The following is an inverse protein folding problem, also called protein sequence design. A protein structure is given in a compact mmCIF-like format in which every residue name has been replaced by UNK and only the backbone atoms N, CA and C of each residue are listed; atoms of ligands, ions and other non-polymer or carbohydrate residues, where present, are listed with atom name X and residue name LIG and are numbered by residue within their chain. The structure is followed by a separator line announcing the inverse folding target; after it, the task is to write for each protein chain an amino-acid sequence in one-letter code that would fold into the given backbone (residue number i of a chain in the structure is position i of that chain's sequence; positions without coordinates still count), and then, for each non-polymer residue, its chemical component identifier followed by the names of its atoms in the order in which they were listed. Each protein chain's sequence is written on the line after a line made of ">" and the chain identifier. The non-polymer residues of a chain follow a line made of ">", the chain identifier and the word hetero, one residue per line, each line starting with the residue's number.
data_IF_079660666158
#
_entry.id   IF_079660666158
#
_cell.length_a   1.000
_cell.length_b   1.000
_cell.length_c   1.000
_cell.angle_alpha   90.00
_cell.angle_beta   90.00
_cell.angle_gamma   90.00
#
_symmetry.space_group_name_H-M   'P 1'
#
loop_
_entity.id
_entity.type
_entity.pdbx_description
1 polymer ?
#
# COMPACT_ATOMS: atom_id res chain seq x y z
N UNK A 1 -16.35 0.23 -1.54
CA UNK A 1 -15.49 0.77 -0.82
C UNK A 1 -14.50 -0.30 -0.49
N UNK A 2 -13.16 0.07 -0.91
CA UNK A 2 -11.78 -0.69 -0.39
C UNK A 2 -11.47 -0.74 0.91
N UNK A 3 -10.39 -2.02 1.26
CA UNK A 3 -10.49 -2.69 2.86
C UNK A 3 -8.97 -3.25 2.70
N UNK A 4 -8.45 -2.69 4.03
CA UNK A 4 -6.93 -3.40 4.48
C UNK A 4 -6.78 -4.93 4.84
N UNK A 5 -6.70 -6.34 4.69
CA UNK A 5 -6.14 -7.04 4.68
C UNK A 5 -5.77 -7.47 5.20
N UNK A 6 -4.54 -7.41 6.69
CA UNK A 6 -4.26 -8.29 7.74
C UNK A 6 -3.94 -9.40 7.51
N UNK A 7 -2.54 -10.16 7.51
CA UNK A 7 -2.13 -11.31 7.66
C UNK A 7 -0.92 -11.97 8.20
N UNK A 8 -0.90 -13.02 8.80
CA UNK A 8 0.60 -13.16 8.99
C UNK A 8 1.45 -14.66 8.09
N UNK A 9 2.49 -14.10 7.18
CA UNK A 9 2.73 -14.76 6.60
C UNK A 9 3.71 -15.94 6.92
N UNK A 10 4.48 -16.97 6.55
CA UNK A 10 4.99 -18.15 6.57
C UNK A 10 6.19 -17.93 7.59
N UNK A 11 6.83 -16.90 7.51
CA UNK A 11 7.79 -16.10 8.05
C UNK A 11 7.77 -15.56 9.52
N UNK A 12 6.29 -15.68 9.98
CA UNK A 12 5.17 -15.21 11.37
C UNK A 12 5.50 -13.81 11.25
N UNK A 13 5.90 -12.72 10.01
CA UNK A 13 5.71 -11.53 9.76
C UNK A 13 4.24 -10.93 9.37
N UNK A 14 3.65 -9.76 10.16
CA UNK A 14 2.33 -9.54 9.80
C UNK A 14 2.39 -8.66 8.79
N UNK A 15 1.82 -8.81 7.89
CA UNK A 15 1.93 -7.82 6.62
C UNK A 15 0.06 -6.96 6.31
N UNK A 16 0.14 -6.21 5.44
CA UNK A 16 -1.07 -5.60 5.32
C UNK A 16 -1.19 -5.55 4.16
N UNK A 17 -2.54 -5.88 3.44
CA UNK A 17 -2.48 -5.16 1.96
C UNK A 17 -4.00 -4.58 2.04
N UNK A 18 -3.77 -3.26 0.93
CA UNK A 18 -4.73 -2.12 0.31
C UNK A 18 -5.67 -3.21 -0.68
N UNK A 19 -7.12 -3.63 -0.45
CA UNK A 19 -7.54 -4.34 -1.86
C UNK A 19 -8.53 -2.99 -1.98
N UNK A 20 -8.59 -2.38 -3.22
CA UNK A 20 -9.67 -1.68 -3.89
C UNK A 20 -11.23 -2.35 -4.07
N UNK A 21 -12.48 -1.32 -3.97
CA UNK A 21 -13.57 -2.39 -4.13
C UNK A 21 -13.95 -3.47 -5.26
N UNK A 22 -13.22 -3.40 -5.95
CA UNK A 22 -13.42 -4.60 -6.70
C UNK A 22 -12.30 -5.40 -6.47
N UNK A 23 -12.05 -5.94 -5.74
CA UNK A 23 -10.93 -6.46 -4.47
C UNK A 23 -9.39 -7.12 -5.35
N UNK A 24 -8.82 -6.29 -5.92
CA UNK A 24 -8.06 -5.81 -6.83
C UNK A 24 -6.86 -4.98 -5.62
N UNK A 25 -5.69 -6.04 -5.54
CA UNK A 25 -4.50 -5.56 -4.31
C UNK A 25 -3.86 -4.28 -4.91
N UNK A 26 -4.23 -2.84 -4.31
CA UNK A 26 -3.46 -1.90 -4.69
C UNK A 26 -2.03 -1.21 -4.01
N UNK A 27 -2.16 -1.73 -3.19
CA UNK A 27 -1.16 -1.67 -2.10
C UNK A 27 -0.80 -2.81 -1.40
N UNK A 28 0.42 -3.11 -0.65
CA UNK A 28 1.22 -4.14 -0.24
C UNK A 28 2.50 -3.34 1.17
N UNK A 29 2.45 -4.05 2.28
CA UNK A 29 3.15 -3.88 3.19
C UNK A 29 4.77 -4.44 3.01
N UNK A 30 5.70 -4.02 3.34
CA UNK A 30 6.63 -5.45 3.91
C UNK A 30 6.49 -5.46 5.09
N UNK A 31 6.83 -6.93 5.58
CA UNK A 31 6.79 -7.44 6.73
C UNK A 31 6.98 -7.06 8.21
N UNK A 32 5.93 -6.60 8.96
CA UNK A 32 6.33 -6.61 10.47
C UNK A 32 6.18 -7.63 11.41
N UNK A 33 7.41 -7.56 12.30
CA UNK A 33 7.76 -8.36 13.72
C UNK A 33 6.31 -8.24 14.67
N UNK A 34 6.15 -7.24 14.83
CA UNK A 34 4.61 -7.24 15.73
C UNK A 34 3.41 -6.68 15.12
N UNK A 35 2.10 -7.16 15.43
CA UNK A 35 1.01 -6.41 14.95
C UNK A 35 0.42 -5.44 14.89
N UNK A 36 0.76 -4.78 16.52
CA UNK A 36 0.77 -3.58 16.57
C UNK A 36 1.79 -2.51 15.62
N UNK A 37 2.69 -2.65 14.79
CA UNK A 37 3.65 -2.21 13.77
C UNK A 37 3.35 -2.09 12.69
N UNK A 38 2.63 -3.13 12.21
CA UNK A 38 1.50 -3.37 10.98
C UNK A 38 -0.14 -2.59 10.90
N UNK A 39 -0.28 -2.18 12.11
CA UNK A 39 -1.72 -1.29 12.73
C UNK A 39 -1.23 -0.22 12.53
N UNK A 40 -0.01 0.32 13.03
CA UNK A 40 0.53 1.66 12.87
C UNK A 40 1.01 2.17 11.31
N UNK A 41 1.08 0.69 10.61
CA UNK A 41 1.74 0.78 9.02
C UNK A 41 0.62 1.40 8.89
N UNK A 42 -0.45 0.84 9.11
CA UNK A 42 -2.20 0.91 7.92
C UNK A 42 -2.28 2.28 8.23
N UNK A 43 -2.64 3.03 9.65
CA UNK A 43 -2.80 4.60 10.23
C UNK A 43 -1.74 5.36 9.51
N UNK A 44 -0.57 4.86 8.74
CA UNK A 44 0.49 5.69 8.20
C UNK A 44 -0.33 5.71 6.98
N UNK A 45 0.11 5.00 6.32
CA UNK A 45 -1.29 5.11 4.91
C UNK A 45 -2.44 5.61 4.47
N UNK A 46 -2.76 5.50 5.39
CA UNK A 46 -4.72 6.41 5.52
C UNK A 46 -3.95 7.55 5.83
N UNK A 47 -2.94 8.40 6.31
CA UNK A 47 -2.20 10.05 6.67
C UNK A 47 -1.66 10.21 5.52
N UNK A 48 -0.83 9.37 4.94
CA UNK A 48 -0.01 9.91 3.87
C UNK A 48 -0.60 9.41 2.29
N UNK A 49 -1.24 8.93 2.54
CA UNK A 49 -2.03 8.45 1.29
C UNK A 49 -2.49 10.39 0.27
N UNK A 50 -2.38 10.73 1.30
CA UNK A 50 -3.37 12.47 0.99
C UNK A 50 -2.51 13.05 0.79
N UNK A 51 -0.93 12.80 0.71
CA UNK A 51 -0.25 13.86 0.28
C UNK A 51 0.61 13.40 -0.82
N UNK A 52 0.64 13.77 -2.28
CA UNK A 52 1.24 13.04 -3.32
C UNK A 52 2.62 12.73 -3.74
N UNK A 53 3.25 13.81 -2.52
CA UNK A 53 4.94 13.62 -2.61
C UNK A 53 5.26 12.70 -2.13
N UNK A 54 4.54 11.98 -1.42
CA UNK A 54 4.55 10.90 -0.81
C UNK A 54 4.43 8.93 -1.51
N UNK A 55 4.41 9.74 -2.58
CA UNK A 55 4.42 8.73 -3.74
C UNK A 55 6.02 8.84 -4.67
N UNK A 56 6.52 7.92 -4.30
CA UNK A 56 7.74 7.59 -4.93
C UNK A 56 7.40 6.92 -6.15
N UNK A 57 7.53 7.58 -7.52
CA UNK A 57 6.90 6.64 -8.86
C UNK A 57 8.13 6.25 -9.23
N UNK A 58 8.43 4.93 -9.80
CA UNK A 58 9.17 3.66 -10.18
C UNK A 58 8.83 3.57 -11.35
N UNK A 59 10.08 2.77 -12.29
CA UNK A 59 10.44 1.78 -13.49
C UNK A 59 11.35 0.83 -12.87
N UNK A 60 10.56 -0.47 -13.04
CA UNK A 60 11.24 -1.51 -12.39
C UNK A 60 12.53 -1.67 -14.10
N UNK A 61 13.39 -2.33 -13.47
CA UNK A 61 14.59 -2.88 -14.43
C UNK A 61 14.20 -3.56 -15.38
N UNK A 62 12.97 -4.21 -15.93
CA UNK A 62 12.30 -4.92 -16.84
C UNK A 62 10.94 -4.07 -17.54
N UNK A 63 11.21 -2.70 -17.43
CA UNK A 63 10.13 -1.81 -17.82
C UNK A 63 8.84 -0.84 -17.22
N UNK A 64 8.67 -2.16 -15.84
CA UNK A 64 7.56 -2.22 -15.66
C UNK A 64 7.11 -0.97 -14.54
N UNK A 65 6.28 0.10 -14.18
CA UNK A 65 5.73 0.97 -13.26
C UNK A 65 5.19 0.79 -12.10
N UNK A 66 5.64 1.42 -11.19
CA UNK A 66 5.46 1.16 -9.97
C UNK A 66 5.47 2.52 -9.07
N UNK A 67 4.72 1.94 -7.82
CA UNK A 67 5.23 3.39 -6.84
C UNK A 67 5.29 2.61 -5.46
N UNK A 68 6.03 3.75 -4.67
CA UNK A 68 5.89 3.25 -3.32
C UNK A 68 5.34 4.32 -2.48
N UNK A 69 4.75 3.95 -1.45
CA UNK A 69 4.20 4.89 -0.27
C UNK A 69 5.20 5.43 0.35
N UNK A 70 5.68 6.36 1.42
CA UNK A 70 6.74 6.69 2.47
C UNK A 70 5.68 7.22 3.51
N UNK A 71 6.19 7.08 4.55
CA UNK A 71 5.51 7.76 5.76
C UNK A 71 6.39 8.95 5.81
N UNK A 72 6.31 10.08 6.59
CA UNK A 72 6.97 11.58 6.92
C UNK A 72 8.30 11.22 7.43
N UNK A 73 8.92 10.17 7.89
CA UNK A 73 9.98 9.94 8.14
C UNK A 73 10.68 9.12 7.03
N UNK A 74 10.43 9.03 5.82
CA UNK A 74 10.93 9.00 4.98
C UNK A 74 10.67 6.93 4.61
N UNK A 75 10.42 6.27 5.73
CA UNK A 75 10.05 4.78 5.68
C UNK A 75 9.07 4.68 4.87
N UNK A 76 9.00 3.43 3.65
CA UNK A 76 8.64 2.69 3.01
C UNK A 76 7.45 2.04 4.12
N UNK A 77 5.67 2.27 3.62
CA UNK A 77 5.15 2.06 4.16
C UNK A 77 4.11 1.01 3.47
N UNK A 78 4.15 1.06 1.88
CA UNK A 78 3.92 0.14 1.23
C UNK A 78 4.43 0.30 -0.29
N UNK A 79 3.96 -0.49 -0.93
CA UNK A 79 4.40 -0.98 -2.58
C UNK A 79 3.39 -1.19 -3.14
N UNK A 80 3.01 -0.95 -4.78
CA UNK A 80 2.19 -1.20 -5.48
C UNK A 80 2.23 -2.52 -6.19
N UNK A 81 1.62 -2.76 -6.70
CA UNK A 81 1.92 -3.68 -8.31
C UNK A 81 2.72 -3.14 -8.88
N UNK A 82 3.22 -3.85 -9.55
CA UNK A 82 3.76 -3.40 -11.27
C UNK A 82 2.90 -3.63 -12.03
N UNK A 83 2.71 -2.09 -12.87
CA UNK A 83 2.34 -1.49 -13.70
C UNK A 83 3.05 -2.04 -15.24
N UNK A 84 1.80 -2.00 -16.40
CA UNK A 84 2.71 -1.75 -17.61
C UNK A 84 3.44 -0.51 -18.48
N UNK A 85 2.45 0.66 -17.74
CA UNK A 85 2.95 1.90 -17.96
C UNK A 85 2.73 2.80 -17.49
N UNK A 86 2.68 3.71 -17.07
CA UNK A 86 2.62 4.92 -16.20
C UNK A 86 1.47 5.47 -15.91
N UNK A 87 0.17 5.36 -16.98
CA UNK A 87 -1.41 5.87 -16.70
C UNK A 87 -1.69 4.58 -15.61
N UNK A 88 -1.55 3.29 -15.91
CA UNK A 88 -1.88 2.57 -14.81
C UNK A 88 -1.45 2.48 -13.85
N UNK A 89 -0.23 2.96 -13.44
CA UNK A 89 0.21 3.41 -12.13
C UNK A 89 -0.39 4.82 -11.30
N UNK A 90 -0.63 5.92 -12.20
CA UNK A 90 -1.23 7.09 -11.42
C UNK A 90 -2.80 6.17 -11.28
N UNK A 91 -3.22 5.71 -12.09
CA UNK A 91 -4.82 5.14 -11.98
C UNK A 91 -4.57 4.64 -10.43
N UNK A 92 -3.66 3.75 -9.73
CA UNK A 92 -3.20 3.30 -8.79
C UNK A 92 -3.05 4.14 -7.76
N UNK A 93 -2.43 4.85 -7.48
CA UNK A 93 -2.28 6.16 -7.04
C UNK A 93 -3.49 6.94 -6.75
N UNK A 94 -4.35 7.28 -7.56
CA UNK A 94 -5.84 7.39 -6.90
C UNK A 94 -6.54 6.72 -7.05
N UNK A 95 -6.58 4.92 -6.38
CA UNK A 95 -7.31 4.54 -6.07
C UNK A 95 -6.82 3.64 -4.08
N UNK A 96 -5.21 4.39 -4.14
CA UNK A 96 -4.81 4.36 -2.84
C UNK A 96 -5.35 5.50 -2.20
N UNK A 97 -5.68 6.58 -2.84
CA UNK A 97 -5.94 8.38 -2.09
C UNK A 97 -7.40 8.08 -1.83
N UNK A 98 -8.36 7.01 -3.01
CA UNK A 98 -9.54 7.55 -2.54
C UNK A 98 -9.79 5.75 -1.55
N UNK A 99 -9.29 4.79 -1.82
CA UNK A 99 -9.65 3.78 -0.45
C UNK A 99 -9.17 3.72 0.71
N UNK A 100 -8.09 4.30 0.71
CA UNK A 100 -7.04 3.93 2.68
C UNK A 100 -7.42 4.64 2.95
N UNK A 101 -8.22 6.06 3.22
CA UNK A 101 -8.88 6.86 4.37
C UNK A 101 -9.38 6.48 5.39
N UNK A 102 -10.42 5.72 4.97
CA UNK A 102 -11.99 4.91 5.22
C UNK A 102 -11.88 3.43 5.06
N UNK A 103 -10.99 2.70 4.89
CA UNK A 103 -10.84 1.62 4.19
C UNK A 103 -10.96 0.62 5.68
N UNK A 104 -11.92 -0.30 6.02
CA UNK A 104 -11.64 -0.86 7.61
C UNK A 104 -10.66 -2.10 6.91
N UNK A 105 -10.08 -2.81 8.30
CA UNK A 105 -8.76 -3.36 8.48
C UNK A 105 -9.89 -4.89 8.95
N UNK A 106 -9.76 -5.91 7.67
CA UNK A 106 -10.20 -7.15 7.93
C UNK A 106 -8.59 -7.97 8.38
N UNK A 107 -8.78 -8.75 9.45
CA UNK A 107 -8.01 -10.04 9.32
C UNK A 107 -8.19 -11.01 8.74
N UNK A 108 -7.20 -12.19 8.31
CA UNK A 108 -7.30 -12.79 7.18
C UNK A 108 -6.08 -14.05 7.23
#
# INVERSE_FOLDING_TARGET
>A
MGKFEVYQDARSEYRFRLKASNGQKILASEGYTAKAGCMNGIESVRTNSQDDSKFDRKVSSNGKHYFNLKASNGQIIGTSEMYEGSSGMENGIESVKANAPSAPVEEV
#
